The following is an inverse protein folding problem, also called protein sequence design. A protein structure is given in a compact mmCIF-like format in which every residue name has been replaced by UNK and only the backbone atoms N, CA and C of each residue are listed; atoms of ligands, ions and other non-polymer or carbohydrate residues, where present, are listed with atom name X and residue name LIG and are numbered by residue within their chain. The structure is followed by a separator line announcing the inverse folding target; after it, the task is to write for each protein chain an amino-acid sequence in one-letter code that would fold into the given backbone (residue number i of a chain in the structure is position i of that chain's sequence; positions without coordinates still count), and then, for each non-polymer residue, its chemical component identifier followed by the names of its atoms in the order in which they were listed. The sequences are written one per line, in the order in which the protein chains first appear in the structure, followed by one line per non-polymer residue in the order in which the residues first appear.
data_IF_115495743863
#
_entry.id   IF_115495743863
#
_cell.length_a   1.000
_cell.length_b   1.000
_cell.length_c   1.000
_cell.angle_alpha   90.00
_cell.angle_beta   90.00
_cell.angle_gamma   90.00
#
_symmetry.space_group_name_H-M   'P 1'
#
loop_
_entity.id
_entity.type
_entity.pdbx_description
1 polymer ?
#
# COMPACT_ATOMS: atom_id res chain seq x y z
N UNK A 1 1.76 -22.82 6.80
CA UNK A 1 0.85 -22.00 6.03
C UNK A 1 -0.55 -21.55 6.86
N UNK A 2 -0.45 -20.04 7.40
CA UNK A 2 -1.36 -19.78 7.95
C UNK A 2 -2.18 -18.51 6.76
N UNK A 3 -3.09 -18.68 6.67
CA UNK A 3 -4.14 -18.22 5.82
C UNK A 3 -4.78 -17.25 7.15
N UNK A 4 -4.25 -16.33 7.66
CA UNK A 4 -5.20 -15.63 8.32
C UNK A 4 -5.86 -14.38 7.22
N UNK A 5 -7.56 -15.28 6.99
CA UNK A 5 -8.44 -15.00 5.95
C UNK A 5 -8.77 -13.64 7.54
N UNK A 6 -8.49 -12.66 7.09
CA UNK A 6 -9.86 -11.47 7.90
C UNK A 6 -10.65 -11.82 7.13
N UNK A 7 -11.98 -11.69 7.59
CA UNK A 7 -13.04 -12.61 7.27
C UNK A 7 -13.68 -10.42 6.65
N UNK A 8 -13.83 -10.64 5.48
CA UNK A 8 -14.11 -9.81 4.74
C UNK A 8 -15.35 -8.85 5.25
N UNK A 9 -16.13 -9.64 6.13
CA UNK A 9 -17.61 -9.30 7.04
C UNK A 9 -17.64 -8.22 7.64
N UNK A 10 -16.10 -8.00 8.20
CA UNK A 10 -15.66 -6.92 9.04
C UNK A 10 -15.86 -5.46 8.63
N UNK A 11 -15.59 -5.78 7.17
CA UNK A 11 -15.07 -4.43 6.35
C UNK A 11 -16.64 -4.18 6.20
N UNK A 12 -17.89 -4.89 5.65
CA UNK A 12 -18.68 -4.72 5.04
C UNK A 12 -19.69 -4.10 5.71
N UNK A 13 -19.48 -4.73 7.82
CA UNK A 13 -20.29 -3.92 9.18
C UNK A 13 -19.96 -2.76 9.14
N UNK A 14 -19.05 -1.55 8.71
CA UNK A 14 -18.81 -0.62 8.74
C UNK A 14 -19.83 0.93 7.70
N UNK A 15 -20.53 1.63 8.48
CA UNK A 15 -21.04 2.95 7.54
C UNK A 15 -19.81 3.49 6.66
N UNK A 16 -20.33 3.83 5.44
CA UNK A 16 -19.27 4.76 4.71
C UNK A 16 -19.17 6.36 5.38
N UNK A 17 -17.84 6.80 5.17
CA UNK A 17 -16.97 6.61 5.13
C UNK A 17 -15.51 5.56 5.74
N UNK A 18 -16.19 4.73 6.60
CA UNK A 18 -15.52 4.36 7.92
C UNK A 18 -15.23 2.88 7.41
N UNK A 19 -15.63 2.25 6.22
CA UNK A 19 -14.99 1.30 5.64
C UNK A 19 -14.00 1.49 4.82
N UNK A 20 -14.22 2.59 3.59
CA UNK A 20 -13.14 2.81 2.95
C UNK A 20 -11.57 2.13 3.73
N UNK A 21 -11.30 3.01 4.90
CA UNK A 21 -9.73 3.04 4.96
C UNK A 21 -9.43 1.15 5.58
N UNK A 22 -10.55 0.82 6.00
CA UNK A 22 -10.34 -0.61 6.08
C UNK A 22 -10.22 -1.54 4.99
N UNK A 23 -11.43 -1.45 4.10
CA UNK A 23 -11.09 -1.95 2.66
C UNK A 23 -9.94 -1.68 1.62
N UNK A 24 -9.28 -0.55 1.70
CA UNK A 24 -8.13 -0.49 1.45
C UNK A 24 -6.51 -1.19 2.50
N UNK A 25 -6.53 -1.13 3.29
CA UNK A 25 -5.88 -1.73 4.33
C UNK A 25 -5.38 -3.55 4.20
N UNK A 26 -6.83 -3.81 4.00
CA UNK A 26 -7.27 -5.37 3.44
C UNK A 26 -6.99 -5.70 2.17
N UNK A 27 -7.03 -4.64 1.28
CA UNK A 27 -6.61 -5.50 -0.59
C UNK A 27 -5.05 -4.86 -0.20
N UNK A 28 -4.04 -3.91 0.69
CA UNK A 28 -3.42 -3.74 0.20
C UNK A 28 -2.09 -5.28 1.03
N UNK A 29 -2.63 -5.27 2.31
CA UNK A 29 -1.78 -6.10 3.34
C UNK A 29 -2.28 -7.56 3.43
N UNK A 30 -3.60 -7.66 3.25
CA UNK A 30 -4.01 -9.14 3.27
C UNK A 30 -4.59 -9.87 2.15
N UNK A 31 -5.02 -9.44 1.00
CA UNK A 31 -4.66 -9.50 -0.35
C UNK A 31 -3.62 -9.18 -1.42
N UNK A 32 -2.73 -8.22 -0.68
CA UNK A 32 -1.86 -8.28 -1.49
C UNK A 32 -1.88 -7.80 -3.18
N UNK A 33 -3.31 -7.19 -3.47
CA UNK A 33 -3.09 -6.67 -4.58
C UNK A 33 -2.18 -5.89 -5.35
N UNK A 34 -1.55 -5.22 -4.34
CA UNK A 34 -0.79 -4.40 -5.28
C UNK A 34 0.41 -5.21 -6.12
N UNK A 35 0.81 -6.30 -5.21
CA UNK A 35 2.01 -7.46 -5.74
C UNK A 35 1.35 -9.04 -6.19
N UNK A 36 0.66 -9.13 -6.02
CA UNK A 36 -0.25 -10.75 -6.75
C UNK A 36 -0.41 -10.39 -8.44
N UNK A 37 -0.13 -9.50 -8.85
CA UNK A 37 0.00 -9.37 -10.20
C UNK A 37 1.17 -9.41 -10.70
N UNK A 38 1.82 -10.42 -12.60
CA UNK A 38 2.35 -10.20 -13.04
C UNK A 38 2.02 -8.96 -14.39
N UNK A 39 3.54 -8.26 -14.58
CA UNK A 39 3.31 -7.36 -15.40
C UNK A 39 3.25 -7.35 -17.01
N UNK A 40 2.20 -7.31 -17.40
CA UNK A 40 2.03 -7.61 -19.03
C UNK A 40 2.67 -6.96 -20.23
N UNK A 41 2.41 -7.42 -21.24
CA UNK A 41 3.68 -6.81 -22.30
C UNK A 41 3.37 -5.16 -22.49
N UNK A 42 2.72 -4.32 -22.41
CA UNK A 42 1.93 -3.22 -22.88
C UNK A 42 2.76 -2.21 -20.95
N UNK A 43 2.95 -3.41 -19.58
CA UNK A 43 3.01 -2.93 -18.58
C UNK A 43 4.58 -2.50 -18.53
N UNK A 44 4.75 -0.98 -17.76
CA UNK A 44 6.01 0.21 -18.12
C UNK A 44 6.32 -0.31 -16.28
N UNK A 45 7.41 -0.80 -15.64
CA UNK A 45 7.95 -0.66 -14.80
C UNK A 45 9.11 0.76 -14.55
N UNK A 46 8.38 1.74 -13.88
CA UNK A 46 9.24 3.77 -13.90
C UNK A 46 10.74 3.38 -13.83
N UNK A 47 10.82 2.72 -12.79
CA UNK A 47 12.61 2.03 -12.48
C UNK A 47 13.10 1.74 -13.61
N UNK A 48 12.88 1.10 -14.47
CA UNK A 48 13.68 1.15 -15.73
C UNK A 48 13.60 2.08 -16.69
N UNK A 49 12.85 3.07 -16.63
CA UNK A 49 12.74 4.53 -17.76
C UNK A 49 13.79 5.12 -17.42
N UNK A 50 14.32 5.32 -16.41
CA UNK A 50 15.35 6.36 -15.63
C UNK A 50 16.22 5.89 -14.95
N UNK A 51 17.11 4.69 -15.50
CA UNK A 51 18.26 4.05 -15.05
C UNK A 51 18.91 4.71 -13.86
N UNK A 52 19.35 6.14 -14.10
CA UNK A 52 19.96 7.27 -13.16
C UNK A 52 18.87 7.96 -12.05
N UNK A 53 17.71 7.98 -12.38
CA UNK A 53 16.70 7.98 -11.37
C UNK A 53 16.59 7.08 -10.31
N UNK A 54 16.99 6.93 -9.18
CA UNK A 54 16.78 5.74 -8.24
C UNK A 54 15.85 6.00 -6.97
N UNK A 55 14.85 5.47 -7.06
CA UNK A 55 13.84 5.74 -5.97
C UNK A 55 14.54 5.66 -4.23
N UNK A 56 14.00 6.50 -3.40
CA UNK A 56 14.64 6.35 -2.04
C UNK A 56 14.19 4.85 -1.87
N UNK A 57 14.87 3.89 -1.02
CA UNK A 57 14.48 2.53 -0.66
C UNK A 57 13.99 2.41 0.65
N UNK A 58 13.40 1.62 0.88
CA UNK A 58 12.67 1.63 2.23
C UNK A 58 13.56 1.68 3.20
N UNK A 59 14.82 1.04 3.37
CA UNK A 59 15.83 1.45 4.28
C UNK A 59 16.16 2.69 4.26
N UNK A 60 16.70 3.79 3.58
CA UNK A 60 16.65 5.17 3.45
C UNK A 60 15.19 5.79 4.03
N UNK A 61 14.32 5.31 3.50
CA UNK A 61 12.91 6.20 4.31
C UNK A 61 12.88 5.62 6.01
N UNK A 62 13.21 4.57 6.30
CA UNK A 62 13.55 4.63 7.95
C UNK A 62 14.50 5.17 8.45
N UNK A 63 15.64 5.66 7.68
CA UNK A 63 16.52 6.39 8.18
C UNK A 63 15.80 7.96 8.47
N UNK A 64 15.43 7.97 7.30
CA UNK A 64 14.74 9.60 7.69
C UNK A 64 13.61 9.81 8.64
N UNK A 65 12.73 8.70 9.00
CA UNK A 65 12.11 8.46 10.10
C UNK A 65 12.58 8.40 11.17
N UNK A 66 13.51 7.88 11.65
CA UNK A 66 14.58 8.31 12.82
C UNK A 66 15.23 9.68 13.16
N UNK A 67 15.65 10.03 11.92
CA UNK A 67 16.16 11.57 12.10
C UNK A 67 15.34 13.01 11.75
N UNK A 68 14.81 12.73 10.98
CA UNK A 68 13.31 13.91 11.13
C UNK A 68 12.12 12.84 10.50
N UNK A 69 11.17 13.13 11.23
CA UNK A 69 10.05 11.98 11.25
C UNK A 69 8.53 12.97 10.52
N UNK A 70 8.35 12.39 9.50
CA UNK A 70 7.24 13.94 8.38
C UNK A 70 6.17 13.22 9.09
N UNK A 71 5.08 14.35 9.48
CA UNK A 71 3.96 14.59 9.89
C UNK A 71 3.25 13.54 9.64
N UNK A 72 2.76 13.07 10.04
CA UNK A 72 1.32 11.87 9.70
C UNK A 72 0.16 12.62 8.90
N UNK A 73 0.05 11.80 7.60
CA UNK A 73 -1.08 12.95 6.60
C UNK A 73 -2.29 11.96 6.96
N UNK A 74 -3.32 12.33 6.88
CA UNK A 74 -4.55 11.71 6.87
C UNK A 74 -5.60 12.08 5.23
N UNK A 75 -5.97 11.11 4.47
CA UNK A 75 -7.05 11.31 3.86
C UNK A 75 -8.18 11.62 4.09
N UNK A 76 -8.94 12.83 3.53
CA UNK A 76 -10.36 12.55 3.23
C UNK A 76 -11.17 11.97 2.52
N UNK A 77 -12.23 10.88 2.83
CA UNK A 77 -13.15 10.42 2.30
C UNK A 77 -14.21 11.05 2.59
N UNK A 78 -14.80 11.27 1.48
CA UNK A 78 -16.42 12.15 1.48
C UNK A 78 -17.57 11.55 2.04
#
# INVERSE_FOLDING_TARGET
MFTTTFPSSIVAALPPPEDIPISIIHSILVKGDLMNFELGEDGIEASKLYPDFKFTTIDQLLDIFLINPLKPARTAFE
#
